data_IF_133844366278
#
_entry.id   IF_133844366278
#
_cell.length_a   1.000
_cell.length_b   1.000
_cell.length_c   1.000
_cell.angle_alpha   90.00
_cell.angle_beta   90.00
_cell.angle_gamma   90.00
#
_symmetry.space_group_name_H-M   'P 1'
#
loop_
_entity.id
_entity.type
_entity.pdbx_description
1 polymer ?
#
# COMPACT_ATOMS: atom_id res chain seq x y z
N UNK A 1 1.53 -4.54 4.19
CA UNK A 1 2.16 -5.97 4.23
C UNK A 1 1.20 -6.82 4.47
N UNK A 2 0.89 -7.71 4.07
CA UNK A 2 0.28 -9.03 4.84
C UNK A 2 0.69 -10.35 4.32
N UNK A 3 0.61 -11.70 5.28
CA UNK A 3 1.13 -12.86 4.80
C UNK A 3 0.93 -13.06 3.79
N UNK A 4 1.62 -13.55 2.77
CA UNK A 4 1.26 -14.90 1.34
C UNK A 4 -0.21 -15.21 1.07
N UNK A 5 -0.30 -16.17 2.71
CA UNK A 5 -0.83 -17.68 2.48
C UNK A 5 -2.70 -16.69 3.10
N UNK A 6 -2.69 -15.67 3.36
CA UNK A 6 -3.49 -14.94 3.68
C UNK A 6 -4.53 -14.18 2.48
N UNK A 7 -3.42 -14.54 1.35
CA UNK A 7 -4.26 -14.25 -0.08
C UNK A 7 -5.02 -12.81 -0.07
N UNK A 8 -4.61 -12.00 1.44
CA UNK A 8 -4.93 -10.50 1.06
C UNK A 8 -6.02 -10.60 2.35
N UNK A 9 -6.78 -11.58 2.61
CA UNK A 9 -8.07 -11.24 2.80
C UNK A 9 -8.32 -11.44 4.57
N UNK A 10 -9.03 -10.63 5.13
CA UNK A 10 -9.42 -10.28 6.46
C UNK A 10 -8.36 -9.23 7.22
N UNK A 11 -8.42 -9.46 8.29
CA UNK A 11 -7.62 -8.27 9.35
C UNK A 11 -5.99 -8.52 9.34
N UNK A 12 -5.53 -8.38 8.04
CA UNK A 12 -4.07 -9.00 7.89
C UNK A 12 -3.09 -8.04 7.23
N UNK A 13 -3.52 -6.58 6.90
CA UNK A 13 -2.74 -6.08 6.51
C UNK A 13 -1.90 -5.29 7.47
N UNK A 14 -0.72 -4.83 7.31
CA UNK A 14 -0.04 -3.92 8.38
C UNK A 14 0.37 -2.52 7.59
N UNK A 15 0.58 -1.69 8.00
CA UNK A 15 1.45 -0.19 7.25
C UNK A 15 3.17 -0.18 7.28
N UNK A 16 3.97 -0.24 6.64
CA UNK A 16 5.18 -0.25 6.85
C UNK A 16 6.38 1.09 6.66
N UNK A 17 5.07 1.70 5.36
CA UNK A 17 5.75 3.40 4.64
C UNK A 17 4.64 3.67 4.79
N UNK A 18 4.72 5.35 5.02
CA UNK A 18 3.72 6.61 4.46
C UNK A 18 4.65 7.57 4.27
N UNK A 19 4.06 8.45 3.35
CA UNK A 19 4.73 9.57 2.63
C UNK A 19 3.31 10.32 2.36
N UNK A 20 2.95 11.95 2.66
CA UNK A 20 1.94 12.56 2.20
C UNK A 20 2.54 14.14 1.88
N UNK A 21 1.90 15.25 2.63
CA UNK A 21 2.68 16.37 2.41
C UNK A 21 3.59 16.88 3.14
N UNK A 22 4.59 17.59 2.46
CA UNK A 22 5.43 18.31 3.23
C UNK A 22 5.43 19.34 3.07
N UNK A 23 4.75 20.19 4.17
CA UNK A 23 4.66 21.74 4.37
C UNK A 23 6.30 22.85 4.00
N UNK A 24 7.23 21.99 4.57
CA UNK A 24 8.62 22.78 4.38
C UNK A 24 8.82 22.63 3.18
N UNK A 25 8.64 21.70 2.19
CA UNK A 25 9.29 21.23 1.13
C UNK A 25 8.22 21.90 0.08
N UNK A 26 6.82 21.87 0.46
CA UNK A 26 6.02 22.35 -0.33
C UNK A 26 5.63 20.93 -1.88
N UNK A 27 5.58 19.39 -0.88
CA UNK A 27 5.67 18.50 -2.14
C UNK A 27 4.69 17.37 -1.41
N UNK A 28 4.52 17.14 -2.41
CA UNK A 28 3.20 15.77 -1.96
C UNK A 28 4.45 14.54 -2.60
N UNK A 29 3.74 13.67 -1.97
CA UNK A 29 4.89 12.31 -1.92
C UNK A 29 4.68 11.79 -3.94
N UNK A 30 3.85 12.52 -4.52
CA UNK A 30 3.87 12.19 -5.88
C UNK A 30 4.96 12.83 -6.22
N UNK A 31 5.33 14.19 -6.18
CA UNK A 31 6.29 15.10 -6.33
C UNK A 31 7.77 14.44 -6.34
N UNK A 32 7.86 13.51 -4.92
CA UNK A 32 9.00 13.07 -4.81
C UNK A 32 9.47 11.86 -5.53
N UNK A 33 8.14 10.92 -5.69
CA UNK A 33 8.09 9.71 -6.07
C UNK A 33 8.90 9.93 -8.09
N UNK A 34 7.85 11.01 -8.48
CA UNK A 34 8.29 11.82 -9.78
C UNK A 34 9.76 12.29 -10.20
N UNK A 35 10.39 12.78 -9.00
CA UNK A 35 11.50 13.08 -8.99
C UNK A 35 12.85 12.33 -8.76
N UNK A 36 12.37 11.24 -8.52
CA UNK A 36 12.89 9.58 -8.32
C UNK A 36 12.68 9.10 -9.15
N UNK A 37 12.05 9.32 -10.36
CA UNK A 37 11.66 8.40 -11.33
C UNK A 37 10.83 7.65 -11.24
N UNK A 38 10.20 7.51 -10.80
CA UNK A 38 9.34 6.75 -10.28
C UNK A 38 9.40 5.67 -9.37
N UNK A 39 10.21 5.98 -8.29
CA UNK A 39 10.80 4.83 -7.35
C UNK A 39 10.73 5.64 -6.20
N UNK A 40 10.16 4.68 -4.82
CA UNK A 40 10.09 4.19 -3.25
C UNK A 40 11.41 3.80 -3.03
N UNK A 41 12.05 3.95 -1.88
CA UNK A 41 12.65 3.38 -1.30
C UNK A 41 11.82 2.71 -0.08
N UNK A 42 11.39 1.76 0.11
CA UNK A 42 10.59 1.22 1.49
C UNK A 42 11.90 0.25 2.40
N UNK A 43 11.81 0.48 3.45
CA UNK A 43 12.49 -0.39 4.54
C UNK A 43 11.60 -1.66 4.64
N UNK A 44 12.38 -3.07 5.09
CA UNK A 44 11.24 -3.94 5.30
C UNK A 44 11.54 -3.78 7.08
N UNK A 45 10.49 -4.30 7.95
CA UNK A 45 10.99 -4.39 9.37
C UNK A 45 11.52 -5.63 9.48
N UNK A 46 12.65 -5.54 10.81
CA UNK A 46 13.49 -6.60 10.74
C UNK A 46 13.43 -7.33 12.07
N UNK A 47 11.87 -7.12 12.53
CA UNK A 47 11.43 -8.15 13.36
C UNK A 47 10.29 -8.34 13.07
N UNK A 48 9.58 -8.47 12.27
CA UNK A 48 8.26 -9.53 11.67
C UNK A 48 9.26 -10.91 11.86
N UNK A 49 8.26 -11.96 11.44
CA UNK A 49 8.47 -13.13 11.35
C UNK A 49 8.94 -13.28 9.88
N UNK A 50 9.96 -14.50 9.70
CA UNK A 50 10.45 -15.00 8.10
C UNK A 50 9.37 -15.33 7.42
N UNK A 51 9.12 -15.03 6.18
CA UNK A 51 7.89 -16.16 5.91
C UNK A 51 7.77 -15.40 4.24
N UNK A 52 6.33 -15.65 3.26
CA UNK A 52 6.28 -14.72 2.18
C UNK A 52 5.20 -14.12 2.42
N UNK A 53 5.20 -12.74 1.71
CA UNK A 53 4.26 -11.69 2.36
C UNK A 53 3.44 -10.63 0.87
N UNK A 54 2.82 -10.72 0.91
CA UNK A 54 1.75 -9.71 -0.15
C UNK A 54 2.41 -8.24 0.34
N UNK A 55 3.20 -7.76 -0.66
CA UNK A 55 3.05 -6.11 -0.51
C UNK A 55 2.40 -5.44 -1.47
N UNK A 56 2.07 -4.64 -0.41
CA UNK A 56 0.14 -4.13 -1.29
C UNK A 56 1.02 -2.14 -1.65
N UNK A 57 1.44 -1.56 -2.58
CA UNK A 57 1.43 -0.28 -2.33
C UNK A 57 -0.29 0.51 -2.91
N UNK A 58 0.10 2.17 -2.45
CA UNK A 58 -0.98 2.32 -2.84
C UNK A 58 -0.60 3.82 -3.40
N UNK A 59 -0.91 4.68 -4.39
CA UNK A 59 -0.89 6.19 -4.54
C UNK A 59 -2.51 6.42 -4.18
N UNK A 60 -2.66 7.19 -3.46
CA UNK A 60 -4.70 7.92 -3.75
C UNK A 60 -4.14 9.38 -3.92
N UNK A 61 -4.74 9.94 -5.14
CA UNK A 61 -4.85 10.68 -6.03
C UNK A 61 -6.16 11.57 -4.80
N UNK A 62 -5.86 12.95 -4.95
CA UNK A 62 -7.08 13.78 -4.18
C UNK A 62 -7.61 15.04 -4.90
N UNK A 63 -7.31 14.97 -6.21
CA UNK A 63 -7.67 16.05 -7.39
C UNK A 63 -9.28 16.29 -7.24
N UNK A 64 -9.99 15.20 -6.79
CA UNK A 64 -11.22 14.93 -6.62
C UNK A 64 -12.03 14.84 -5.19
N UNK A 65 -10.82 14.46 -4.55
CA UNK A 65 -11.01 13.96 -3.24
C UNK A 65 -11.89 15.16 -1.96
N UNK A 66 -12.36 16.50 -2.48
CA UNK A 66 -13.12 17.09 -1.97
C UNK A 66 -14.73 16.93 -2.23
N UNK A 67 -14.59 15.37 -2.84
CA UNK A 67 -16.22 15.46 -3.22
C UNK A 67 -16.37 14.07 -2.45
N UNK A 68 -17.61 13.83 -1.70
CA UNK A 68 -17.97 12.35 -1.01
C UNK A 68 -18.27 11.35 -2.24
N UNK A 69 -17.44 10.46 -2.37
CA UNK A 69 -17.43 9.11 -3.30
C UNK A 69 -18.83 8.88 -2.79
N UNK A 70 -19.37 8.32 -1.65
CA UNK A 70 -20.49 8.40 -0.88
C UNK A 70 -22.05 8.80 -1.74
N UNK A 71 -21.86 10.00 -2.76
CA UNK A 71 -22.52 10.98 -2.67
C UNK A 71 -22.21 11.11 -4.02
N UNK A 72 -20.93 11.22 -4.42
CA UNK A 72 -21.13 11.67 -6.05
C UNK A 72 -20.20 10.76 -6.31
N UNK A 73 -20.71 9.57 -7.11
CA UNK A 73 -19.48 7.99 -7.24
C UNK A 73 -18.60 8.79 -8.27
N UNK A 74 -18.82 9.20 -9.38
CA UNK A 74 -18.17 9.97 -10.36
C UNK A 74 -16.85 10.75 -9.74
N UNK A 75 -16.38 11.09 -8.30
CA UNK A 75 -15.37 12.08 -7.97
C UNK A 75 -14.78 11.17 -6.70
N UNK A 76 -14.22 11.55 -5.89
CA UNK A 76 -13.47 11.19 -4.45
C UNK A 76 -12.05 11.19 -4.89
N UNK A 77 -11.54 10.43 -3.76
CA UNK A 77 -9.93 9.88 -3.78
C UNK A 77 -10.30 8.94 -3.96
N UNK A 78 -9.05 8.87 -5.75
CA UNK A 78 -9.26 7.60 -6.23
C UNK A 78 -7.24 7.00 -6.15
N UNK A 79 -7.85 5.80 -5.75
CA UNK A 79 -6.78 5.13 -5.12
C UNK A 79 -6.25 3.79 -6.53
N UNK A 80 -4.53 3.91 -6.28
CA UNK A 80 -4.30 3.14 -6.96
C UNK A 80 -3.45 2.14 -6.62
N UNK A 81 -3.45 0.72 -6.32
CA UNK A 81 -2.85 -0.40 -5.46
C UNK A 81 -2.24 -0.99 -6.65
N UNK A 82 -0.71 -1.35 -6.12
CA UNK A 82 -0.72 -2.55 -6.79
C UNK A 82 0.30 -3.75 -5.93
N UNK A 83 0.31 -4.87 -6.10
CA UNK A 83 1.03 -6.24 -4.99
C UNK A 83 2.09 -6.66 -5.89
N UNK A 84 3.07 -6.87 -5.47
CA UNK A 84 3.93 -7.73 -5.16
C UNK A 84 4.07 -9.19 -4.05
N UNK A 85 4.75 -9.88 -4.62
CA UNK A 85 5.01 -11.29 -3.67
C UNK A 85 6.63 -10.57 -2.93
N UNK A 86 7.21 -11.04 -2.04
CA UNK A 86 7.99 -10.65 -1.15
C UNK A 86 8.66 -11.74 0.08
N UNK A 87 9.49 -12.46 0.07
CA UNK A 87 10.09 -13.54 0.63
C UNK A 87 11.01 -12.65 1.69
N UNK A 88 10.33 -12.63 3.11
CA UNK A 88 11.12 -12.24 3.99
C UNK A 88 12.16 -12.96 4.78
N UNK A 89 13.64 -12.80 5.26
CA UNK A 89 14.63 -13.78 5.93
C UNK A 89 15.46 -13.08 6.47
N UNK A 90 15.46 -13.43 7.84
CA UNK A 90 16.33 -13.11 8.36
C UNK A 90 15.63 -11.81 9.72
N UNK A 91 14.45 -12.33 9.55
CA UNK A 91 13.61 -11.32 10.46
C UNK A 91 13.37 -11.72 11.56
N UNK A 92 12.58 -11.66 12.56
CA UNK A 92 11.97 -11.82 13.85
C UNK A 92 11.11 -13.26 13.72
N UNK A 93 10.69 -12.63 14.94
CA UNK A 93 9.16 -13.44 15.22
C UNK A 93 7.82 -12.88 15.52
N UNK A 94 7.91 -11.23 15.32
CA UNK A 94 6.67 -10.87 15.59
C UNK A 94 5.53 -10.82 14.29
N UNK A 95 4.36 -11.11 14.65
CA UNK A 95 3.26 -10.85 14.05
C UNK A 95 2.40 -9.28 14.13
N UNK A 96 2.45 -8.77 13.34
CA UNK A 96 2.00 -7.31 13.70
C UNK A 96 0.59 -7.59 13.38
N UNK A 97 0.01 -6.72 14.09
CA UNK A 97 -1.64 -6.38 14.30
C UNK A 97 -1.86 -5.51 12.87
N UNK A 98 -3.13 -6.85 11.95
CA UNK A 98 -3.33 -6.67 10.41
C UNK A 98 -4.69 -5.73 10.57
N UNK A 99 -4.80 -5.40 9.50
CA UNK A 99 -6.29 -4.71 9.00
C UNK A 99 -7.30 -4.94 7.70
N UNK A 100 -8.29 -5.13 7.69
CA UNK A 100 -8.80 -5.31 6.51
C UNK A 100 -8.74 -4.42 5.39
N UNK A 101 -8.35 -4.81 4.34
CA UNK A 101 -8.55 -4.09 2.90
C UNK A 101 -9.53 -4.83 1.96
N UNK A 102 -10.59 -4.47 1.52
CA UNK A 102 -11.56 -3.21 1.73
C UNK A 102 -11.75 -3.06 3.58
N UNK A 103 -11.90 -1.84 3.98
CA UNK A 103 -12.25 -1.86 5.55
C UNK A 103 -11.91 -0.57 6.42
N UNK A 104 -10.61 -0.76 5.98
CA UNK A 104 -10.01 0.31 6.68
C UNK A 104 -10.05 1.81 6.22
N UNK A 105 -10.48 1.88 5.17
CA UNK A 105 -10.97 3.76 4.66
C UNK A 105 -12.41 3.27 4.87
N UNK A 106 -12.56 4.74 5.21
CA UNK A 106 -13.83 5.13 4.88
C UNK A 106 -13.91 6.48 4.07
N UNK A 107 -15.03 6.85 3.09
CA UNK A 107 -15.24 7.85 2.54
C UNK A 107 -15.18 9.14 3.42
N UNK A 108 -15.42 9.36 4.38
CA UNK A 108 -15.20 10.19 5.19
C UNK A 108 -14.00 10.53 6.35
N UNK A 109 -13.11 9.42 6.04
CA UNK A 109 -12.17 9.91 6.97
C UNK A 109 -11.30 11.20 6.01
N UNK A 110 -10.91 12.02 6.99
CA UNK A 110 -10.12 13.41 6.87
C UNK A 110 -9.07 13.50 5.66
N UNK A 111 -8.43 12.56 5.71
CA UNK A 111 -7.33 12.22 4.09
C UNK A 111 -7.67 11.33 2.78
N UNK A 112 -9.57 10.86 3.14
CA UNK A 112 -9.94 10.52 1.83
C UNK A 112 -10.95 11.67 1.64
N UNK A 113 -12.10 12.43 2.61
CA UNK A 113 -12.29 13.70 1.49
C UNK A 113 -11.51 14.77 2.50
N UNK A 114 -10.89 14.71 1.42
CA UNK A 114 -9.54 16.12 1.63
C UNK A 114 -9.58 17.13 0.68
N UNK A 115 -9.95 18.39 0.45
CA UNK A 115 -9.43 19.63 -0.83
C UNK A 115 -8.39 20.12 -0.78
N UNK A 116 -7.50 20.11 -1.54
CA UNK A 116 -6.29 20.33 -1.93
C UNK A 116 -6.00 21.99 -2.46
N UNK A 117 -7.47 22.59 -2.76
CA UNK A 117 -8.01 23.39 -3.48
C UNK A 117 -7.95 24.97 -2.27
N UNK A 118 -7.93 24.84 -1.21
CA UNK A 118 -8.09 25.58 -0.18
C UNK A 118 -6.69 25.75 0.65
N UNK A 119 -6.71 26.63 1.53
CA UNK A 119 -5.65 26.61 2.23
C UNK A 119 -5.44 25.16 3.67
N UNK A 120 -4.23 24.86 3.64
CA UNK A 120 -3.58 23.86 4.53
C UNK A 120 -2.43 23.54 5.36
N UNK A 121 -2.28 23.07 6.32
CA UNK A 121 -0.76 23.41 6.50
C UNK A 121 -0.52 22.34 6.75
N UNK A 122 -1.49 20.80 6.85
CA UNK A 122 -0.78 19.39 6.71
C UNK A 122 -1.88 18.61 6.16
N UNK A 123 -1.67 17.40 6.00
CA UNK A 123 -2.56 16.30 5.16
C UNK A 123 -2.18 15.13 6.17
N UNK A 124 -3.92 14.56 6.89
CA UNK A 124 -3.97 13.24 7.10
C UNK A 124 -4.20 12.30 6.71
N UNK A 125 -2.64 11.43 6.88
CA UNK A 125 -2.23 10.74 5.91
C UNK A 125 -3.58 9.32 6.12
N UNK A 126 -4.59 8.89 5.50
CA UNK A 126 -5.42 7.61 6.08
C UNK A 126 -4.90 6.78 6.22
N UNK A 127 -6.17 5.53 6.54
CA UNK A 127 -4.84 4.10 6.71
C UNK A 127 -4.92 4.10 8.64
N UNK A 128 -4.61 2.77 8.55
CA UNK A 128 -4.05 2.72 10.07
C UNK A 128 -2.45 2.90 10.41
N UNK A 129 -1.88 3.17 11.61
CA UNK A 129 -1.00 3.39 12.05
C UNK A 129 0.61 2.77 11.21
N UNK A 130 0.90 3.32 11.56
CA UNK A 130 2.34 2.75 10.85
C UNK A 130 2.99 1.90 11.80
N UNK A 131 3.44 0.85 11.13
CA UNK A 131 4.51 -0.09 11.99
C UNK A 131 5.20 0.13 12.77
N UNK A 132 5.76 0.39 14.04
CA UNK A 132 7.20 0.44 14.22
C UNK A 132 7.35 -0.89 15.29
N UNK A 133 9.21 -1.11 14.82
CA UNK A 133 9.45 -2.77 15.85
C UNK A 133 8.90 -2.38 17.25
N UNK A 134 8.10 -3.40 17.84
CA UNK A 134 8.34 -3.28 19.38
C UNK A 134 6.39 -2.41 19.97
N UNK A 135 6.02 -2.35 18.51
CA UNK A 135 4.51 -1.78 19.27
C UNK A 135 3.60 -3.35 19.01
N UNK A 136 2.95 -3.63 19.74
CA UNK A 136 1.75 -4.31 19.79
C UNK A 136 1.67 -5.59 19.15
N UNK A 137 2.11 -6.81 19.65
CA UNK A 137 2.27 -7.99 18.57
C UNK A 137 0.86 -8.39 19.14
N UNK A 138 0.19 -8.48 17.69
CA UNK A 138 -0.89 -9.51 17.52
C UNK A 138 -0.80 -11.11 17.21
N UNK A 139 -0.94 -12.03 17.75
CA UNK A 139 -0.67 -13.28 17.75
C UNK A 139 -2.13 -13.83 16.40
N UNK A 140 -1.50 -13.57 15.09
CA UNK A 140 -2.06 -14.58 14.15
C UNK A 140 -2.50 -16.24 14.76
N UNK A 141 -3.61 -16.41 15.06
CA UNK A 141 -4.00 -18.03 15.14
C UNK A 141 -4.04 -18.41 13.93
N UNK A 142 -3.31 -18.92 13.37
CA UNK A 142 -3.03 -20.03 12.20
C UNK A 142 -3.89 -20.74 12.65
N UNK A 143 -5.25 -21.02 12.71
CA UNK A 143 -6.22 -22.69 11.76
C UNK A 143 -5.27 -23.42 10.86
N UNK A 144 -4.33 -24.36 11.09
CA UNK A 144 -3.57 -25.20 10.05
C UNK A 144 -4.96 -26.27 10.13
N UNK A 145 -5.33 -26.54 8.53
CA UNK A 145 -5.99 -27.73 8.21
C UNK A 145 -5.13 -28.19 7.42
N UNK A 146 -4.71 -29.78 7.14
CA UNK A 146 -3.87 -30.27 6.34
C UNK A 146 -4.86 -30.94 5.46
N UNK A 147 -3.94 -30.44 4.17
CA UNK A 147 -4.60 -31.32 2.98
C UNK A 147 -3.22 -31.30 1.81
N UNK A 148 -2.83 -32.93 1.45
CA UNK A 148 -1.94 -33.47 0.47
C UNK A 148 -2.91 -33.00 -0.76
N UNK A 149 -2.35 -32.98 -2.12
CA UNK A 149 -2.47 -33.30 -3.34
C UNK A 149 -1.37 -32.29 -4.12
N UNK A 150 -1.15 -32.71 -5.52
CA UNK A 150 0.23 -32.26 -6.37
C UNK A 150 -0.37 -30.86 -7.02
N UNK A 151 0.59 -30.39 -7.60
CA UNK A 151 0.47 -29.90 -9.62
C UNK A 151 -0.66 -29.18 -10.25
N UNK A 152 -0.19 -27.80 -10.72
CA UNK A 152 -0.49 -27.02 -11.50
C UNK A 152 -2.04 -26.88 -11.58
N UNK A 153 -2.51 -25.35 -11.77
CA UNK A 153 -3.41 -24.89 -12.61
C UNK A 153 -3.21 -23.34 -12.38
N UNK A 154 -2.89 -22.65 -14.04
CA UNK A 154 -3.28 -21.82 -14.14
C UNK A 154 -4.43 -20.66 -13.82
N UNK A 155 -4.10 -19.81 -13.23
CA UNK A 155 -5.48 -18.62 -13.53
C UNK A 155 -5.02 -17.49 -14.29
N UNK A 156 -5.94 -17.12 -14.97
CA UNK A 156 -5.57 -15.55 -16.43
C UNK A 156 -7.02 -14.70 -15.50
N UNK A 157 -6.58 -14.21 -14.89
CA UNK A 157 -7.70 -12.81 -14.91
C UNK A 157 -7.26 -12.06 -15.83
N UNK A 158 -8.42 -12.02 -17.48
CA UNK A 158 -8.81 -11.10 -18.13
C UNK A 158 -9.01 -10.09 -17.61
N UNK A 159 -8.23 -8.95 -17.28
CA UNK A 159 -9.58 -7.27 -17.78
C UNK A 159 -8.98 -6.90 -18.92
N UNK A 160 -10.00 -6.90 -19.70
CA UNK A 160 -9.87 -5.99 -20.62
C UNK A 160 -9.66 -4.53 -20.72
N UNK A 161 -8.59 -4.16 -21.11
CA UNK A 161 -8.05 -2.66 -21.62
C UNK A 161 -7.21 -2.42 -21.68
N UNK A 162 -5.64 -2.59 -22.39
CA UNK A 162 -4.77 -2.94 -22.60
C UNK A 162 -3.73 -1.62 -22.05
N UNK A 163 -3.17 -1.50 -21.18
CA UNK A 163 -1.88 -1.63 -20.62
C UNK A 163 -1.39 -2.28 -19.73
N UNK A 164 0.02 -2.54 -20.28
CA UNK A 164 0.62 -3.79 -19.54
C UNK A 164 1.65 -2.75 -18.32
N UNK A 165 0.89 -2.83 -16.55
CA UNK A 165 1.79 -2.28 -16.10
C UNK A 165 2.56 -3.51 -15.52
N UNK A 166 4.12 -3.48 -15.44
CA UNK A 166 5.12 -4.60 -15.12
C UNK A 166 5.27 -3.74 -14.26
N UNK A 167 5.10 -3.73 -12.49
CA UNK A 167 5.87 -3.43 -11.48
C UNK A 167 7.02 -4.29 -11.03
N UNK A 168 8.36 -3.86 -11.58
CA UNK A 168 9.39 -4.67 -11.72
C UNK A 168 9.86 -4.23 -10.02
N UNK A 169 10.18 -4.84 -9.25
CA UNK A 169 11.11 -4.80 -7.74
C UNK A 169 12.42 -4.94 -8.13
N UNK A 170 13.00 -4.61 -7.30
CA UNK A 170 14.47 -5.00 -7.42
C UNK A 170 15.08 -4.69 -6.03
N UNK A 171 15.71 -6.16 -5.04
CA UNK A 171 16.11 -6.17 -4.43
C UNK A 171 17.76 -5.69 -4.04
N UNK A 172 17.46 -4.56 -3.03
CA UNK A 172 18.91 -3.91 -2.63
C UNK A 172 19.40 -4.61 -1.51
N UNK A 173 20.32 -5.10 -1.60
CA UNK A 173 21.24 -5.87 -0.51
C UNK A 173 21.69 -5.14 0.69
N UNK A 174 21.00 -4.10 0.93
CA UNK A 174 21.23 -3.34 2.58
C UNK A 174 19.70 -3.40 3.30
N UNK A 175 18.54 -4.77 3.05
CA UNK A 175 17.10 -4.18 3.38
C UNK A 175 16.10 -3.20 3.07
N UNK A 176 16.70 -2.55 2.17
CA UNK A 176 15.36 -1.63 1.53
C UNK A 176 15.38 -2.57 0.20
N UNK A 177 14.06 -1.99 0.14
CA UNK A 177 13.46 -1.86 -1.47
C UNK A 177 13.11 -1.22 -2.31
N UNK A 178 13.61 -0.89 -3.42
CA UNK A 178 12.95 0.15 -4.48
C UNK A 178 11.95 -0.34 -4.87
N UNK A 179 10.51 0.08 -4.90
CA UNK A 179 9.42 0.03 -5.20
C UNK A 179 9.00 0.99 -6.85
N UNK A 180 8.86 0.41 -7.34
CA UNK A 180 8.57 1.18 -8.62
C UNK A 180 6.87 1.25 -8.44
N UNK A 181 6.58 2.74 -8.13
CA UNK A 181 5.04 3.05 -7.99
C UNK A 181 4.43 2.96 -9.18
N UNK A 182 3.18 3.33 -9.78
CA UNK A 182 2.76 2.80 -10.93
C UNK A 182 3.34 4.60 -11.59
N UNK A 183 3.40 4.83 -12.59
CA UNK A 183 3.57 6.00 -13.27
C UNK A 183 2.16 6.41 -14.02
N UNK A 184 1.18 7.30 -12.76
CA UNK A 184 -0.17 7.80 -13.20
C UNK A 184 0.64 9.35 -13.61
N UNK A 185 0.72 9.51 -15.19
CA UNK A 185 0.42 10.24 -16.10
C UNK A 185 -0.76 11.15 -15.76
N UNK A 186 -0.62 12.13 -14.55
CA UNK A 186 -1.53 13.12 -15.02
C UNK A 186 -1.42 14.54 -15.57
N UNK A 187 -2.20 14.52 -16.86
CA UNK A 187 -2.08 15.57 -17.34
C UNK A 187 -2.50 17.46 -16.60
N UNK A 188 -1.21 17.70 -16.69
CA UNK A 188 -1.13 19.56 -16.02
C UNK A 188 -2.30 20.13 -16.63
N UNK A 189 -3.65 20.61 -15.90
CA UNK A 189 -4.13 21.59 -16.50
C UNK A 189 -3.73 22.98 -16.29
N UNK A 190 -3.69 23.70 -17.63
CA UNK A 190 -2.38 25.06 -17.67
C UNK A 190 -2.98 25.86 -16.79
#
# INVERSE_FOLDING_TARGET
MAPLESNGQGDVWFKIFEDGYDPTAKLWCVDKIRANHGKIDVKLPSDIKDGDYLLRTEVIALQEAFADYAITPANGAQYYPNCAQVSVSGGGNVVPHGYAIPGIYKSSDPGIHFNIYVAYNSYPIPGPPLYTSGSDTAAYSASIAPTSGNSESMFTASIGTGLDVSSEFSSSQDGQMEVFAPIISIPRSN
#
